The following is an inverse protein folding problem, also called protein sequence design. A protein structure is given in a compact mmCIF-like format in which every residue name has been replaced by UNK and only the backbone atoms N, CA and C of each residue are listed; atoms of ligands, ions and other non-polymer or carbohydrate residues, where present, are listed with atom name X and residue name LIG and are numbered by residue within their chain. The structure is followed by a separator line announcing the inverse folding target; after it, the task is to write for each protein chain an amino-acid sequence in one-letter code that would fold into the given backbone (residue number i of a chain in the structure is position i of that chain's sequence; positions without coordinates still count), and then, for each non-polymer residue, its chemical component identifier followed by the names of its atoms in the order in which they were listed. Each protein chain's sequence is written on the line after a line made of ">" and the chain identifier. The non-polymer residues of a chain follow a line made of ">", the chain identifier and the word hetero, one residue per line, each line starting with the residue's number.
data_IF_228938636184
#
_entry.id   IF_228938636184
#
_cell.length_a   1.000
_cell.length_b   1.000
_cell.length_c   1.000
_cell.angle_alpha   90.00
_cell.angle_beta   90.00
_cell.angle_gamma   90.00
#
_symmetry.space_group_name_H-M   'P 1'
#
loop_
_entity.id
_entity.type
_entity.pdbx_description
1 polymer ?
#
# COMPACT_ATOMS: atom_id res chain seq x y z
N UNK A 1 5.59 5.53 9.42
CA UNK A 1 3.86 5.13 10.02
C UNK A 1 3.73 4.36 8.65
N UNK A 2 2.90 3.03 8.31
CA UNK A 2 1.76 3.14 7.34
C UNK A 2 0.90 1.71 7.35
N UNK A 3 -0.09 1.84 7.08
CA UNK A 3 -1.23 1.04 7.80
C UNK A 3 -2.16 0.28 6.34
N UNK A 4 -2.47 -0.90 7.07
CA UNK A 4 -3.66 -1.57 6.42
C UNK A 4 -4.87 -1.22 6.74
N UNK A 5 -6.09 -1.27 5.68
CA UNK A 5 -7.15 -0.79 5.95
C UNK A 5 -8.23 -2.12 5.15
N UNK A 6 -9.25 -2.59 6.00
CA UNK A 6 -9.71 -3.59 5.05
C UNK A 6 -11.40 -4.22 5.34
N UNK A 7 -11.71 -5.22 4.93
CA UNK A 7 -12.84 -5.71 5.50
C UNK A 7 -12.96 -7.52 6.87
N UNK A 8 -11.20 -7.30 6.42
CA UNK A 8 -11.12 -8.57 7.36
C UNK A 8 -11.11 -10.06 6.29
N UNK A 9 -11.32 -9.85 5.28
CA UNK A 9 -12.26 -10.90 3.96
C UNK A 9 -11.20 -11.13 2.84
N UNK A 10 -11.97 -9.93 1.82
CA UNK A 10 -11.83 -9.98 -0.01
C UNK A 10 -10.48 -8.94 -0.06
N UNK A 11 -11.17 -8.01 0.77
CA UNK A 11 -10.48 -6.39 0.21
C UNK A 11 -9.47 -5.98 1.40
N UNK A 12 -7.91 -5.35 1.39
CA UNK A 12 -7.24 -4.58 1.78
C UNK A 12 -6.60 -3.79 1.10
N UNK A 13 -6.43 -2.86 1.49
CA UNK A 13 -5.67 -1.35 1.45
C UNK A 13 -4.70 -0.68 1.87
N UNK A 14 -3.32 -0.76 1.62
CA UNK A 14 -2.11 -0.10 2.33
C UNK A 14 -1.95 1.21 1.75
N UNK A 15 -2.28 2.03 3.04
CA UNK A 15 -2.86 3.26 3.29
C UNK A 15 -1.67 4.19 4.31
N UNK A 16 -1.29 5.60 4.00
CA UNK A 16 -0.51 6.69 4.87
C UNK A 16 0.45 5.93 5.17
N UNK A 17 1.21 5.43 4.13
CA UNK A 17 3.12 5.11 3.90
C UNK A 17 3.53 6.56 4.32
N UNK A 18 3.91 6.64 5.35
CA UNK A 18 4.92 7.85 5.08
C UNK A 18 6.17 8.10 6.38
N UNK A 19 7.06 8.47 5.81
CA UNK A 19 8.77 8.73 6.79
C UNK A 19 8.61 9.88 6.82
N UNK A 20 9.40 10.32 8.04
CA UNK A 20 9.54 12.21 8.41
C UNK A 20 10.46 12.25 7.31
N UNK A 21 10.53 13.27 6.73
CA UNK A 21 11.48 14.37 5.90
C UNK A 21 13.38 13.72 6.33
N UNK A 22 13.29 13.94 7.51
CA UNK A 22 14.69 14.06 8.04
C UNK A 22 15.06 12.43 7.82
N UNK A 23 14.45 11.75 7.88
CA UNK A 23 14.61 10.22 7.92
C UNK A 23 14.42 9.59 6.94
N UNK A 24 14.17 9.86 5.53
CA UNK A 24 13.44 9.77 4.43
C UNK A 24 15.23 9.28 3.47
N UNK A 25 15.12 8.47 2.64
CA UNK A 25 16.47 7.77 1.77
C UNK A 25 17.30 6.63 2.79
N UNK A 26 16.28 6.12 4.15
CA UNK A 26 17.25 5.64 5.12
C UNK A 26 16.72 4.14 4.70
N UNK A 27 16.01 3.72 3.65
CA UNK A 27 15.53 2.56 3.58
C UNK A 27 13.64 2.34 4.88
N UNK A 28 13.61 3.28 5.49
CA UNK A 28 12.52 2.83 6.40
C UNK A 28 11.21 2.84 5.43
N UNK A 29 11.03 3.42 4.36
CA UNK A 29 10.24 3.26 4.08
C UNK A 29 9.63 1.60 3.27
N UNK A 30 10.86 1.36 3.50
CA UNK A 30 11.39 -0.46 2.37
C UNK A 30 10.87 -1.05 4.23
N UNK A 31 11.35 -1.21 5.20
CA UNK A 31 10.90 -1.26 6.12
C UNK A 31 9.65 -1.44 7.00
N UNK A 32 8.96 -0.35 6.80
CA UNK A 32 7.51 -0.34 6.78
C UNK A 32 6.62 -1.21 6.14
N UNK A 33 7.10 -1.12 4.79
CA UNK A 33 6.13 -2.07 3.52
C UNK A 33 6.50 -3.66 4.30
N UNK A 34 7.78 -4.19 4.58
CA UNK A 34 8.11 -5.13 4.94
C UNK A 34 7.49 -5.68 6.39
N UNK A 35 7.16 -5.00 6.79
CA UNK A 35 6.17 -5.64 8.62
C UNK A 35 4.96 -5.59 7.99
N UNK A 36 4.27 -4.87 6.97
CA UNK A 36 2.63 -4.74 6.45
C UNK A 36 2.73 -5.69 5.65
N UNK A 37 3.18 -6.16 5.28
CA UNK A 37 3.72 -7.56 3.93
C UNK A 37 3.53 -8.60 4.59
N UNK A 38 4.62 -8.40 5.51
CA UNK A 38 4.76 -9.82 6.51
C UNK A 38 3.62 -10.13 7.75
N UNK A 39 2.65 -8.90 7.97
CA UNK A 39 1.53 -9.09 8.42
C UNK A 39 0.60 -9.38 7.71
N UNK A 40 0.39 -9.03 6.27
CA UNK A 40 -0.76 -9.74 5.10
C UNK A 40 -0.20 -11.24 4.97
N UNK A 41 1.26 -11.54 4.54
CA UNK A 41 1.51 -12.77 4.15
C UNK A 41 0.59 -14.00 5.15
N UNK A 42 0.88 -13.60 6.42
CA UNK A 42 0.71 -14.07 7.54
C UNK A 42 -0.91 -14.40 7.66
N UNK A 43 -1.62 -13.68 7.44
CA UNK A 43 -3.64 -13.55 8.47
C UNK A 43 -4.18 -13.06 6.81
N UNK A 44 -3.93 -12.55 5.77
CA UNK A 44 -4.60 -12.61 4.89
C UNK A 44 -5.54 -13.75 4.60
N UNK A 45 -7.04 -14.03 4.23
CA UNK A 45 -7.35 -14.99 3.30
C UNK A 45 -6.77 -15.25 2.12
N UNK A 46 -6.42 -16.86 1.59
CA UNK A 46 -6.50 -16.71 0.39
C UNK A 46 -7.93 -15.97 -0.81
N UNK A 47 -6.90 -15.37 -1.67
CA UNK A 47 -7.53 -14.41 -3.03
C UNK A 47 -7.66 -13.00 -3.09
N UNK A 48 -7.04 -12.75 -1.14
CA UNK A 48 -7.07 -11.27 -0.80
C UNK A 48 -7.02 -10.54 -1.43
N UNK A 49 -7.23 -9.21 -2.07
CA UNK A 49 -7.15 -8.13 -3.12
C UNK A 49 -6.71 -7.21 -2.31
N UNK A 50 -5.08 -6.82 -2.44
CA UNK A 50 -4.57 -5.68 -1.74
C UNK A 50 -4.18 -4.53 -2.79
N UNK A 51 -4.85 -3.33 -2.31
CA UNK A 51 -4.80 -2.24 -3.37
C UNK A 51 -3.66 -1.19 -2.78
N UNK A 52 -3.09 -0.14 -3.15
CA UNK A 52 -2.96 1.16 -2.96
C UNK A 52 -3.21 2.08 -4.22
N UNK A 53 -3.09 3.56 -3.67
CA UNK A 53 -2.61 4.55 -4.47
C UNK A 53 -1.46 5.22 -4.23
N UNK A 54 -0.56 4.75 -5.19
CA UNK A 54 0.97 5.24 -5.61
C UNK A 54 1.05 6.54 -6.26
N UNK A 55 1.55 7.74 -5.81
CA UNK A 55 2.31 8.85 -5.93
C UNK A 55 3.48 8.55 -6.32
N UNK A 56 3.83 9.18 -7.68
CA UNK A 56 4.73 8.78 -8.72
C UNK A 56 5.94 9.91 -7.87
N UNK A 57 7.09 9.34 -7.09
CA UNK A 57 8.39 8.13 -7.94
C UNK A 57 7.86 7.27 -6.71
N UNK A 58 7.25 7.28 -5.20
CA UNK A 58 6.49 6.15 -5.00
C UNK A 58 6.38 5.10 -4.71
N UNK A 59 5.98 4.75 -6.32
CA UNK A 59 5.08 3.19 -6.52
C UNK A 59 6.43 2.34 -7.10
N UNK A 60 7.66 2.84 -7.06
CA UNK A 60 9.02 2.33 -7.41
C UNK A 60 9.03 1.03 -5.93
N UNK A 61 8.35 1.84 -5.06
CA UNK A 61 8.72 0.74 -3.29
C UNK A 61 8.07 0.04 -3.84
N UNK A 62 6.40 0.14 -4.21
CA UNK A 62 5.55 -0.62 -4.24
C UNK A 62 5.66 -2.12 -4.86
N UNK A 63 6.29 -1.67 -5.70
CA UNK A 63 6.88 -2.68 -6.94
C UNK A 63 7.81 -3.63 -6.88
N UNK A 64 8.41 -3.30 -5.57
CA UNK A 64 9.35 -4.50 -4.68
C UNK A 64 9.12 -5.41 -4.29
N UNK A 65 7.48 -5.31 -4.05
CA UNK A 65 6.34 -6.02 -2.86
C UNK A 65 5.78 -6.54 -3.86
N UNK A 66 6.03 -6.66 -5.35
CA UNK A 66 5.18 -7.43 -6.03
C UNK A 66 3.43 -6.53 -6.62
N UNK A 67 3.37 -5.28 -6.05
CA UNK A 67 2.44 -4.62 -6.89
C UNK A 67 2.70 -4.07 -8.18
N UNK A 68 1.47 -4.43 -9.08
CA UNK A 68 1.53 -3.83 -10.19
C UNK A 68 0.71 -3.00 -10.10
N UNK A 69 0.70 -1.89 -11.87
CA UNK A 69 -0.47 -1.02 -11.66
C UNK A 69 -1.69 -1.78 -12.76
N UNK A 70 -2.63 -1.57 -11.92
CA UNK A 70 -3.93 -1.99 -12.51
C UNK A 70 -4.91 -1.50 -14.10
N UNK A 71 -3.77 -0.27 -14.44
CA UNK A 71 -4.06 0.24 -15.50
C UNK A 71 -2.90 -0.32 -16.50
N UNK A 72 -4.14 -0.59 -17.97
CA UNK A 72 -5.30 0.34 -17.87
C UNK A 72 -6.64 -0.27 -18.03
N UNK A 73 -6.56 -1.27 -17.80
CA UNK A 73 -7.68 -2.57 -17.50
C UNK A 73 -8.67 -2.00 -16.37
N UNK A 74 -7.84 -1.34 -14.80
CA UNK A 74 -9.06 -0.36 -13.81
C UNK A 74 -8.18 0.79 -13.47
N UNK A 75 -8.73 1.59 -13.27
CA UNK A 75 -8.02 3.10 -12.59
C UNK A 75 -8.22 3.50 -11.61
N UNK A 76 -7.34 3.68 -10.43
CA UNK A 76 -7.67 4.33 -9.29
C UNK A 76 -8.63 5.68 -9.65
N UNK A 77 -9.58 5.95 -8.68
CA UNK A 77 -10.12 7.00 -8.25
C UNK A 77 -10.74 7.53 -7.49
N UNK A 78 -10.84 8.68 -6.61
CA UNK A 78 -11.48 9.21 -5.77
C UNK A 78 -12.22 10.46 -5.51
N UNK A 79 -13.15 10.44 -4.72
CA UNK A 79 -14.77 11.47 -4.43
C UNK A 79 -14.30 11.91 -3.24
N UNK A 80 -14.06 12.96 -3.29
CA UNK A 80 -14.12 14.44 -2.08
C UNK A 80 -15.38 14.38 -1.30
N UNK A 81 -15.80 14.38 -0.17
CA UNK A 81 -16.84 15.00 0.66
C UNK A 81 -16.29 16.05 1.05
N UNK A 82 -17.19 17.42 0.88
CA UNK A 82 -16.99 18.86 2.10
C UNK A 82 -17.16 18.16 3.04
N UNK A 83 -16.00 19.03 4.07
CA UNK A 83 -16.09 19.30 5.49
C UNK A 83 -17.58 19.81 5.59
#
# INVERSE_FOLDING_TARGET
>A
MGRIIGDGGCFYQVVDIAVDPAFQGRGLGKQIMTELMNDMDAHAPAGAYVSLLADVPADRLYQKFGFTYTAPQSLGMFKNYPL
#
